data_IF_316633215551
#
_entry.id   IF_316633215551
#
_cell.length_a   1.000
_cell.length_b   1.000
_cell.length_c   1.000
_cell.angle_alpha   90.00
_cell.angle_beta   90.00
_cell.angle_gamma   90.00
#
_symmetry.space_group_name_H-M   'P 1'
#
loop_
_entity.id
_entity.type
_entity.pdbx_description
1 polymer ?
#
# COMPACT_ATOMS: atom_id res chain seq x y z
N UNK A 1 -14.33 6.40 2.57
CA UNK A 1 -12.77 6.36 2.04
C UNK A 1 -12.02 6.51 3.59
N UNK A 2 -12.38 6.53 4.63
CA UNK A 2 -11.68 6.44 5.91
C UNK A 2 -11.18 5.31 6.54
N UNK A 3 -11.75 4.09 6.19
CA UNK A 3 -11.49 3.02 6.28
C UNK A 3 -10.13 2.44 6.04
N UNK A 4 -9.51 3.06 4.96
CA UNK A 4 -8.34 2.50 4.28
C UNK A 4 -7.06 2.57 5.29
N UNK A 5 -6.94 3.88 6.15
CA UNK A 5 -5.88 4.42 7.19
C UNK A 5 -6.02 3.98 7.94
N UNK A 6 -6.90 2.80 8.34
CA UNK A 6 -6.80 1.86 9.39
C UNK A 6 -6.08 0.63 9.11
N UNK A 7 -5.75 0.46 8.16
CA UNK A 7 -5.59 -0.82 6.99
C UNK A 7 -3.82 -0.49 6.93
N UNK A 8 -3.59 0.60 7.07
CA UNK A 8 -2.02 0.44 6.54
C UNK A 8 -1.18 1.77 8.08
N UNK A 9 -0.54 1.06 8.61
CA UNK A 9 0.07 1.14 9.75
C UNK A 9 1.09 2.21 9.19
N UNK A 10 1.27 3.57 9.49
CA UNK A 10 2.47 4.24 9.55
C UNK A 10 2.98 4.58 8.35
N UNK A 11 2.13 5.15 7.39
CA UNK A 11 2.07 5.55 5.87
C UNK A 11 0.85 6.50 5.72
N UNK A 12 0.44 6.95 6.82
CA UNK A 12 -0.58 8.19 7.22
C UNK A 12 -0.52 9.30 5.74
N UNK A 13 0.62 9.74 6.03
CA UNK A 13 0.74 10.81 4.92
C UNK A 13 1.37 10.38 3.21
N UNK A 14 1.99 9.34 2.96
CA UNK A 14 1.62 8.80 1.95
C UNK A 14 0.35 8.53 1.55
N UNK A 15 -0.68 7.80 2.34
CA UNK A 15 -2.13 7.73 2.08
C UNK A 15 -2.59 9.08 1.45
N UNK A 16 -2.78 9.86 2.45
CA UNK A 16 -3.30 11.11 2.38
C UNK A 16 -2.94 11.30 1.23
N UNK A 17 -1.92 11.80 1.24
CA UNK A 17 -1.04 12.33 -0.50
C UNK A 17 -1.56 11.93 -1.50
N UNK A 18 -1.60 10.56 -1.44
CA UNK A 18 -2.11 9.68 -2.66
C UNK A 18 -3.92 9.62 -2.64
N UNK A 19 -4.27 9.29 -1.75
CA UNK A 19 -5.73 9.81 -1.61
C UNK A 19 -6.37 10.90 -2.61
N UNK A 20 -5.54 12.51 -2.26
CA UNK A 20 -5.43 13.54 -2.37
C UNK A 20 -5.26 13.90 -3.84
N UNK A 21 -4.33 12.95 -4.58
CA UNK A 21 -4.04 12.86 -6.45
C UNK A 21 -5.25 11.88 -6.90
N UNK A 22 -5.60 11.38 -6.27
CA UNK A 22 -6.74 10.78 -7.07
C UNK A 22 -7.76 11.36 -7.22
N UNK A 23 -8.43 12.26 -5.65
CA UNK A 23 -9.43 13.41 -6.42
C UNK A 23 -10.59 12.88 -5.99
N UNK A 24 -11.78 13.44 -6.53
CA UNK A 24 -13.10 12.89 -6.55
C UNK A 24 -13.37 12.53 -8.04
N UNK A 25 -14.13 11.68 -8.26
CA UNK A 25 -14.49 11.15 -9.72
C UNK A 25 -15.06 11.54 -10.62
N UNK A 26 -15.16 12.85 -10.66
CA UNK A 26 -15.41 14.10 -11.80
C UNK A 26 -14.34 14.99 -12.03
N UNK A 27 -13.07 14.88 -11.07
CA UNK A 27 -11.61 15.96 -11.39
C UNK A 27 -10.84 14.86 -12.47
N UNK A 28 -10.23 15.57 -13.35
CA UNK A 28 -8.82 15.60 -13.57
C UNK A 28 -8.09 15.14 -12.75
N UNK A 29 -7.57 13.13 -12.91
CA UNK A 29 -6.77 13.13 -12.03
C UNK A 29 -5.02 13.40 -12.51
N UNK A 30 -4.29 12.94 -11.18
CA UNK A 30 -2.78 13.21 -11.91
C UNK A 30 -2.69 12.14 -12.97
N UNK A 31 -2.03 12.64 -14.96
CA UNK A 31 -1.66 11.64 -15.60
C UNK A 31 -0.98 10.49 -14.72
N UNK A 32 0.38 10.83 -13.99
CA UNK A 32 1.51 9.80 -14.45
C UNK A 32 1.73 10.58 -12.47
N UNK A 33 2.46 9.24 -11.83
CA UNK A 33 2.52 9.48 -10.31
C UNK A 33 3.69 8.29 -10.22
N UNK A 34 4.71 9.03 -9.83
CA UNK A 34 6.26 7.79 -9.42
C UNK A 34 6.56 7.95 -8.61
N UNK A 35 6.32 6.43 -7.78
CA UNK A 35 6.61 6.47 -6.46
C UNK A 35 7.92 5.66 -6.47
N UNK A 36 8.46 5.87 -5.21
CA UNK A 36 10.27 5.52 -4.96
C UNK A 36 10.33 5.34 -3.78
N UNK A 37 11.39 4.55 -3.29
CA UNK A 37 12.12 4.06 -1.84
C UNK A 37 12.52 2.50 -1.93
N UNK A 38 12.88 1.99 -0.55
CA UNK A 38 13.58 0.87 -0.72
C UNK A 38 12.97 -0.12 -0.59
N UNK A 39 13.54 -1.05 -1.21
CA UNK A 39 13.25 -2.52 -1.09
C UNK A 39 12.41 -2.79 0.90
N UNK A 40 11.37 -2.89 0.38
CA UNK A 40 10.11 -3.05 2.12
C UNK A 40 10.08 -1.70 2.76
N UNK A 41 9.91 -1.21 1.99
CA UNK A 41 9.44 0.40 2.36
C UNK A 41 7.74 0.71 2.43
N UNK A 42 7.24 -0.45 1.97
CA UNK A 42 5.88 -0.77 1.63
C UNK A 42 5.21 0.22 0.90
N UNK A 43 5.70 0.63 -0.20
CA UNK A 43 5.27 0.92 -1.16
C UNK A 43 4.09 0.08 -2.03
N UNK A 44 4.45 -0.78 -2.72
CA UNK A 44 3.51 -1.98 -2.90
C UNK A 44 2.70 -2.25 -2.41
N UNK A 45 2.65 -2.33 -1.13
CA UNK A 45 1.29 -2.88 -0.09
C UNK A 45 0.52 -1.82 -0.03
N UNK A 46 0.80 0.02 0.07
CA UNK A 46 -0.09 0.83 0.27
C UNK A 46 -0.63 0.99 -0.97
N UNK A 47 -0.09 1.34 -2.36
CA UNK A 47 -0.61 1.28 -3.45
C UNK A 47 -1.66 0.12 -3.91
N UNK A 48 -0.96 -1.21 -3.97
CA UNK A 48 -2.31 -2.08 -3.56
C UNK A 48 -3.63 -2.43 -3.04
N UNK A 49 -3.28 -2.29 -1.65
CA UNK A 49 -4.29 -1.74 -0.53
C UNK A 49 -5.09 -0.46 -1.08
N UNK A 50 -4.74 0.63 -1.30
CA UNK A 50 -5.50 1.65 -1.77
C UNK A 50 -6.36 1.56 -2.93
N UNK A 51 -6.05 0.65 -4.35
CA UNK A 51 -6.46 0.41 -5.28
C UNK A 51 -7.56 -1.34 -5.18
N UNK A 52 -7.15 -1.84 -4.05
CA UNK A 52 -8.15 -2.73 -3.63
C UNK A 52 -9.36 -2.30 -3.19
N UNK A 53 -9.28 -1.09 -1.66
CA UNK A 53 -10.02 -0.74 -1.20
C UNK A 53 -11.24 0.06 -2.32
N UNK A 54 -10.27 0.71 -3.16
CA UNK A 54 -11.79 1.49 -4.68
C UNK A 54 -12.27 0.46 -5.78
N UNK A 55 -12.25 -1.12 -5.12
CA UNK A 55 -12.62 -2.08 -5.32
C UNK A 55 -14.13 -2.42 -4.77
N UNK A 56 -14.94 -2.96 -5.46
CA UNK A 56 -15.91 -3.44 -4.60
C UNK A 56 -15.44 -4.71 -3.62
N UNK A 57 -15.92 -5.01 -2.49
CA UNK A 57 -16.19 -6.07 -1.31
C UNK A 57 -16.94 -6.13 -2.06
N UNK A 58 -17.02 -7.54 -2.85
CA UNK A 58 -18.22 -8.42 -3.43
C UNK A 58 -17.36 -9.07 -1.92
N UNK A 59 -18.47 -9.51 -1.27
CA UNK A 59 -18.96 -10.72 -0.08
C UNK A 59 -19.49 -10.80 1.49
N UNK A 60 -20.88 -9.95 1.26
CA UNK A 60 -21.78 -10.05 1.89
C UNK A 60 -23.17 -9.59 1.76
N UNK A 61 -23.82 -9.91 0.33
CA UNK A 61 -25.33 -9.60 1.10
C UNK A 61 -25.82 -10.76 0.98
N UNK A 62 -26.24 -10.92 2.90
CA UNK A 62 -27.85 -12.20 2.32
C UNK A 62 -28.77 -11.64 2.62
N UNK A 63 -29.61 -11.59 2.17
CA UNK A 63 -31.09 -10.92 1.18
C UNK A 63 -31.77 -11.51 2.66
N UNK A 64 -32.18 -10.46 3.15
CA UNK A 64 -33.95 -10.62 3.64
C UNK A 64 -34.50 -9.10 3.49
N UNK A 65 -35.65 -9.54 2.61
CA UNK A 65 -36.42 -8.33 1.76
C UNK A 65 -37.23 -7.18 2.81
N UNK A 66 -37.37 -6.06 2.65
CA UNK A 66 -38.18 -5.12 2.87
C UNK A 66 -37.62 -3.93 1.78
N UNK A 67 -38.99 -3.97 1.42
CA UNK A 67 -38.44 -2.32 0.11
C UNK A 67 -39.34 -1.44 0.73
N UNK A 68 -38.48 -0.44 1.11
CA UNK A 68 -38.71 1.09 1.58
C UNK A 68 -38.88 2.34 0.30
N UNK A 69 -39.65 2.56 -0.70
CA UNK A 69 -39.02 3.41 -2.07
C UNK A 69 -39.17 4.85 -1.51
N UNK A 70 -37.90 5.31 -0.84
CA UNK A 70 -37.54 6.46 -0.11
C UNK A 70 -36.06 7.04 -0.35
N UNK A 71 -35.07 6.39 -0.75
CA UNK A 71 -33.54 6.55 -0.93
C UNK A 71 -32.84 6.60 -1.85
N UNK A 72 -32.42 7.58 -2.59
CA UNK A 72 -31.80 8.13 -3.40
C UNK A 72 -30.44 7.88 -2.88
N UNK A 73 -30.00 6.16 -2.87
CA UNK A 73 -28.94 5.69 -2.72
C UNK A 73 -27.56 6.17 -3.58
N UNK A 74 -26.63 6.95 -3.57
CA UNK A 74 -25.81 7.56 -4.45
C UNK A 74 -24.96 5.92 -4.64
N UNK A 75 -25.18 5.81 -5.88
CA UNK A 75 -24.79 4.71 -6.79
C UNK A 75 -22.61 4.67 -6.17
N UNK A 76 -21.65 3.96 -5.71
CA UNK A 76 -20.82 3.94 -5.50
C UNK A 76 -20.42 3.12 -6.37
N UNK A 77 -19.84 4.13 -7.72
CA UNK A 77 -19.61 3.63 -9.52
C UNK A 77 -17.77 3.07 -8.59
N UNK A 78 -17.13 2.47 -9.78
CA UNK A 78 -16.12 1.26 -9.51
C UNK A 78 -15.42 2.09 -10.07
N UNK A 79 -13.74 2.29 -9.75
CA UNK A 79 -12.56 2.24 -10.55
C UNK A 79 -12.10 0.98 -10.91
N UNK A 80 -11.78 1.26 -12.56
CA UNK A 80 -11.09 -0.12 -12.75
C UNK A 80 -9.57 0.12 -13.01
N UNK A 81 -8.96 -1.03 -12.27
CA UNK A 81 -7.28 -0.75 -12.12
C UNK A 81 -6.78 -1.80 -12.80
N UNK A 82 -5.26 -2.12 -13.25
CA UNK A 82 -4.63 -3.10 -13.41
C UNK A 82 -3.20 -2.76 -13.00
N UNK A 83 -2.97 -3.69 -12.24
CA UNK A 83 -1.30 -3.84 -11.51
C UNK A 83 -0.82 -4.79 -11.77
N UNK A 84 0.31 -4.49 -12.64
CA UNK A 84 1.70 -5.32 -13.38
C UNK A 84 2.71 -5.02 -13.17
N UNK A 85 3.65 -6.51 -13.15
CA UNK A 85 5.00 -6.38 -12.96
C UNK A 85 5.78 -6.36 -14.01
N UNK A 86 6.49 -5.36 -14.09
CA UNK A 86 7.43 -5.22 -15.52
C UNK A 86 8.88 -5.83 -15.29
N UNK A 87 8.83 -6.98 -14.27
CA UNK A 87 9.59 -7.92 -14.38
C UNK A 87 9.56 -8.99 -14.89
N UNK A 88 7.90 -9.47 -15.12
CA UNK A 88 7.44 -10.42 -15.12
C UNK A 88 7.44 -9.98 -16.76
N UNK A 89 6.73 -8.84 -17.48
CA UNK A 89 6.72 -8.87 -18.25
C UNK A 89 8.29 -7.93 -19.43
N UNK A 90 9.12 -9.00 -19.46
CA UNK A 90 10.59 -8.52 -20.40
C UNK A 90 10.33 -7.57 -21.95
N UNK A 91 9.19 -7.86 -22.43
CA UNK A 91 8.65 -6.92 -23.73
C UNK A 91 7.72 -6.03 -23.44
N UNK A 92 7.61 -5.16 -23.97
CA UNK A 92 6.49 -4.18 -24.12
C UNK A 92 4.84 -5.15 -24.96
N UNK A 93 5.21 -5.97 -25.69
CA UNK A 93 3.98 -6.61 -26.31
C UNK A 93 3.23 -7.30 -25.07
N UNK A 94 4.29 -8.06 -23.86
CA UNK A 94 4.04 -8.69 -22.75
C UNK A 94 3.22 -8.07 -21.97
N UNK A 95 3.89 -7.01 -21.76
CA UNK A 95 3.68 -5.45 -20.90
C UNK A 95 2.00 -5.31 -21.51
N UNK A 96 1.03 -4.38 -22.75
CA UNK A 96 0.52 -4.21 -22.77
C UNK A 96 -0.89 -5.22 -23.28
N UNK A 97 -0.21 -6.59 -23.45
CA UNK A 97 -1.36 -7.53 -23.41
C UNK A 97 -1.85 -7.85 -21.84
N UNK A 98 -0.84 -7.94 -21.65
CA UNK A 98 -1.21 -8.33 -19.63
C UNK A 98 -2.11 -7.11 -19.19
N UNK A 99 -1.88 -5.46 -19.43
CA UNK A 99 -3.09 -4.81 -19.02
C UNK A 99 -4.51 -4.73 -19.78
N UNK A 100 -4.61 -4.94 -20.68
CA UNK A 100 -5.19 -5.55 -21.40
C UNK A 100 -6.09 -6.26 -20.69
N UNK A 101 -5.78 -7.67 -20.94
CA UNK A 101 -6.35 -8.94 -19.63
C UNK A 101 -6.75 -8.38 -18.37
N UNK A 102 -6.52 -7.74 -17.80
CA UNK A 102 -6.49 -7.12 -16.64
C UNK A 102 -7.96 -6.13 -16.52
N UNK A 103 -7.83 -5.60 -17.78
CA UNK A 103 -8.90 -4.28 -17.79
C UNK A 103 -10.20 -5.04 -17.81
N UNK A 104 -9.95 -5.82 -18.93
CA UNK A 104 -11.18 -7.02 -19.48
C UNK A 104 -11.53 -8.07 -18.77
N UNK A 105 -11.12 -8.32 -17.85
CA UNK A 105 -11.68 -9.44 -16.68
C UNK A 105 -12.59 -8.55 -15.53
N UNK A 106 -12.67 -7.36 -15.64
CA UNK A 106 -12.89 -6.62 -14.65
C UNK A 106 -14.53 -5.95 -15.02
N UNK A 107 -14.78 -5.85 -16.51
CA UNK A 107 -15.91 -6.23 -17.43
C UNK A 107 -16.93 -7.11 -17.62
N UNK A 108 -16.32 -8.06 -17.24
CA UNK A 108 -17.16 -9.85 -17.71
C UNK A 108 -17.60 -9.91 -16.51
N UNK A 109 -18.66 -9.61 -15.99
CA UNK A 109 -19.32 -10.32 -15.20
C UNK A 109 -20.34 -11.38 -15.59
N UNK A 110 -20.54 -11.86 -16.73
CA UNK A 110 -20.84 -12.81 -16.98
C UNK A 110 -20.28 -13.74 -18.85
N UNK A 111 -19.71 -14.43 -18.35
CA UNK A 111 -19.78 -16.15 -19.09
C UNK A 111 -19.86 -15.49 -21.00
N UNK A 112 -18.43 -15.74 -21.55
CA UNK A 112 -18.13 -16.68 -22.59
C UNK A 112 -16.62 -16.45 -22.36
N UNK A 113 -16.05 -17.87 -22.79
CA UNK A 113 -14.43 -17.50 -23.21
C UNK A 113 -13.27 -16.88 -23.14
N UNK A 114 -11.93 -16.69 -21.95
CA UNK A 114 -10.93 -15.70 -22.47
C UNK A 114 -10.43 -15.87 -23.38
N UNK A 115 -10.42 -15.42 -24.53
CA UNK A 115 -9.87 -15.18 -25.45
C UNK A 115 -8.65 -14.41 -24.93
N UNK A 116 -7.18 -14.69 -24.76
CA UNK A 116 -6.42 -13.64 -24.13
C UNK A 116 -6.28 -12.70 -25.18
N UNK A 117 -6.48 -11.75 -25.18
CA UNK A 117 -6.46 -10.45 -25.62
C UNK A 117 -4.76 -10.11 -26.19
N UNK A 118 -4.44 -10.71 -27.68
CA UNK A 118 -3.58 -10.42 -28.15
C UNK A 118 -3.62 -8.63 -28.82
N UNK A 119 -2.17 -7.75 -28.71
CA UNK A 119 -1.85 -7.14 -29.07
C UNK A 119 -0.70 -7.05 -29.43
N UNK A 120 -0.81 -6.82 -31.18
CA UNK A 120 0.36 -6.48 -32.08
C UNK A 120 1.13 -5.10 -31.85
N UNK A 121 0.56 -4.00 -32.58
CA UNK A 121 0.89 -2.70 -32.53
C UNK A 121 0.26 -2.09 -30.87
N UNK A 122 0.76 -0.90 -31.07
CA UNK A 122 0.21 0.21 -30.00
C UNK A 122 -1.10 0.82 -30.47
N UNK A 123 -0.60 1.14 -31.38
CA UNK A 123 -2.21 1.78 -31.83
C UNK A 123 -3.14 0.59 -31.38
N UNK A 124 -3.06 -0.83 -32.00
CA UNK A 124 -4.07 -1.78 -31.47
C UNK A 124 -4.15 -1.76 -30.16
N UNK A 125 -3.12 -1.54 -29.06
CA UNK A 125 -3.57 -1.39 -27.69
C UNK A 125 -4.27 -0.38 -27.55
N UNK A 126 -4.33 0.94 -27.88
CA UNK A 126 -5.33 1.97 -27.45
C UNK A 126 -6.44 1.82 -27.99
N UNK A 127 -6.63 1.37 -29.40
CA UNK A 127 -7.73 0.69 -29.91
C UNK A 127 -8.67 -0.34 -28.95
N UNK A 128 -7.71 -1.32 -28.38
CA UNK A 128 -8.48 -2.09 -27.62
C UNK A 128 -8.84 -1.66 -26.12
N UNK A 129 -7.58 -0.85 -25.81
CA UNK A 129 -8.29 -0.05 -24.61
C UNK A 129 -9.28 0.66 -24.32
N UNK A 130 -9.61 1.58 -25.51
CA UNK A 130 -10.66 2.22 -25.81
C UNK A 130 -11.87 1.44 -25.53
N UNK A 131 -12.27 0.42 -26.24
CA UNK A 131 -13.02 -0.61 -26.19
C UNK A 131 -13.44 -1.27 -24.84
N UNK A 132 -12.13 -2.05 -24.09
CA UNK A 132 -12.43 -2.73 -22.81
C UNK A 132 -12.64 -1.09 -22.22
N UNK A 133 -12.57 0.50 -22.00
CA UNK A 133 -13.08 1.38 -21.50
C UNK A 133 -14.23 1.92 -21.50
N UNK A 134 -15.13 1.70 -22.30
CA UNK A 134 -15.51 2.34 -23.33
C UNK A 134 -17.21 2.05 -21.85
N UNK A 135 -17.53 2.52 -21.65
CA UNK A 135 -19.46 3.41 -21.81
C UNK A 135 -19.25 4.44 -22.28
N UNK A 136 -20.27 3.83 -23.19
CA UNK A 136 -21.00 4.96 -24.65
C UNK A 136 -20.11 5.95 -25.64
N UNK A 137 -19.99 5.95 -27.15
CA UNK A 137 -20.34 6.52 -27.94
C UNK A 137 -19.23 7.58 -28.26
N UNK A 138 -18.21 7.07 -29.24
CA UNK A 138 -17.91 8.15 -30.31
C UNK A 138 -17.86 7.75 -31.23
N UNK A 139 -18.17 7.75 -32.06
CA UNK A 139 -18.33 7.28 -33.41
C UNK A 139 -17.52 8.58 -33.90
N UNK A 140 -16.50 8.41 -35.17
CA UNK A 140 -15.89 8.93 -36.27
C UNK A 140 -15.34 10.28 -36.08
N UNK A 141 -13.93 10.55 -35.65
CA UNK A 141 -13.36 11.14 -35.96
C UNK A 141 -11.69 11.01 -34.93
N UNK A 142 -10.80 11.09 -35.73
CA UNK A 142 -9.39 11.30 -35.71
C UNK A 142 -8.86 10.93 -33.85
N UNK A 143 -9.58 9.88 -33.06
CA UNK A 143 -9.23 10.28 -32.07
C UNK A 143 -8.09 10.03 -31.22
N UNK A 144 -7.12 10.83 -30.76
CA UNK A 144 -5.94 11.51 -29.89
C UNK A 144 -6.54 10.44 -28.66
N UNK A 145 -4.65 10.43 -28.36
CA UNK A 145 -5.07 9.46 -27.07
C UNK A 145 -5.29 10.60 -26.00
N UNK A 146 -6.46 10.45 -25.05
CA UNK A 146 -7.28 10.13 -24.79
C UNK A 146 -8.27 10.98 -24.50
N UNK A 147 -9.56 11.25 -24.60
CA UNK A 147 -10.43 12.54 -23.73
C UNK A 147 -11.14 11.33 -22.69
N UNK A 148 -10.19 11.20 -21.53
CA UNK A 148 -10.42 10.36 -20.89
C UNK A 148 -9.17 10.21 -19.17
N UNK A 149 -10.12 10.32 -17.99
CA UNK A 149 -8.92 10.25 -17.18
C UNK A 149 -8.05 9.06 -16.58
N UNK A 150 -6.87 8.95 -17.18
CA UNK A 150 -6.34 8.01 -17.10
C UNK A 150 -4.68 8.08 -16.23
N UNK A 151 -4.75 7.58 -14.72
CA UNK A 151 -3.71 7.72 -14.29
C UNK A 151 -2.80 6.54 -13.98
N UNK A 152 -1.33 6.98 -14.82
CA UNK A 152 -0.29 5.61 -14.68
C UNK A 152 0.68 5.82 -13.35
N UNK A 153 0.61 5.00 -12.82
CA UNK A 153 1.72 4.71 -11.37
C UNK A 153 2.86 3.87 -11.48
N UNK A 154 3.88 4.63 -11.30
CA UNK A 154 5.04 3.82 -11.78
C UNK A 154 5.76 3.28 -9.91
N UNK A 155 6.28 2.15 -10.02
CA UNK A 155 6.87 1.77 -7.98
C UNK A 155 8.13 1.50 -8.98
N UNK A 156 9.04 1.95 -7.83
CA UNK A 156 10.53 1.77 -8.22
C UNK A 156 11.20 2.17 -6.82
N UNK A 157 12.80 1.62 -6.83
CA UNK A 157 13.56 1.59 -6.23
C UNK A 157 14.37 2.83 -6.18
N UNK A 158 14.64 2.95 -7.75
CA UNK A 158 15.21 4.21 -8.21
C UNK A 158 14.49 5.36 -8.03
N UNK A 159 15.19 6.48 -7.81
CA UNK A 159 14.66 8.27 -8.12
C UNK A 159 14.32 8.28 -9.48
N UNK A 160 13.41 8.68 -9.63
CA UNK A 160 13.05 9.53 -10.58
C UNK A 160 13.66 9.68 -12.50
N UNK A 161 15.10 10.59 -11.61
CA UNK A 161 16.29 11.75 -12.11
C UNK A 161 17.24 10.76 -13.26
N UNK A 162 16.96 8.97 -12.44
CA UNK A 162 17.59 8.07 -13.57
C UNK A 162 16.79 7.95 -14.63
N UNK A 163 15.43 7.82 -14.82
CA UNK A 163 14.84 7.48 -16.09
C UNK A 163 14.58 8.72 -16.69
N UNK A 164 14.59 9.79 -16.29
CA UNK A 164 14.60 10.70 -17.07
C UNK A 164 15.26 10.50 -18.55
N UNK A 165 14.54 10.53 -19.32
CA UNK A 165 15.35 10.95 -21.12
C UNK A 165 15.78 11.46 -21.48
N UNK A 166 16.50 11.76 -22.27
CA UNK A 166 17.20 13.31 -22.91
C UNK A 166 16.22 14.11 -23.83
N UNK A 167 15.16 13.76 -24.26
CA UNK A 167 14.09 14.29 -25.08
C UNK A 167 13.01 14.07 -24.30
N UNK A 168 12.06 15.95 -24.32
CA UNK A 168 11.19 16.04 -23.49
C UNK A 168 10.43 14.47 -23.06
N UNK A 169 10.07 14.65 -22.15
CA UNK A 169 9.20 14.03 -21.40
C UNK A 169 7.78 14.87 -20.47
N UNK A 170 7.19 14.13 -19.92
CA UNK A 170 6.10 15.03 -19.35
C UNK A 170 6.88 14.03 -17.58
N UNK A 171 6.77 15.25 -16.47
CA UNK A 171 7.10 14.88 -15.21
C UNK A 171 6.01 14.26 -14.76
N UNK A 172 6.51 13.20 -13.88
CA UNK A 172 5.19 12.52 -13.09
C UNK A 172 5.70 13.30 -11.50
N UNK A 173 4.28 13.26 -10.87
CA UNK A 173 4.22 13.65 -9.52
C UNK A 173 5.02 12.97 -8.80
N UNK A 174 5.98 12.93 -7.76
CA UNK A 174 7.33 12.10 -7.55
C UNK A 174 6.65 11.92 -5.77
N UNK A 175 6.57 10.73 -5.15
CA UNK A 175 6.32 10.39 -4.29
C UNK A 175 7.27 9.08 -3.33
N UNK A 176 8.05 10.17 -2.19
CA UNK A 176 8.38 8.91 -1.49
C UNK A 176 8.04 8.54 -0.37
N UNK A 177 8.89 7.19 -0.52
CA UNK A 177 8.58 6.10 0.69
C UNK A 177 9.82 6.10 1.70
N UNK A 178 9.78 6.66 2.42
CA UNK A 178 11.24 6.46 3.49
C UNK A 178 11.08 5.01 4.35
N UNK A 179 12.67 4.59 4.56
CA UNK A 179 12.65 3.53 5.97
C UNK A 179 11.71 3.75 7.05
N UNK A 180 11.49 2.41 7.20
CA UNK A 180 10.69 2.42 8.85
C UNK A 180 12.00 2.50 9.59
N UNK A 181 11.81 4.34 10.77
CA UNK A 181 12.69 4.17 11.52
C UNK A 181 12.31 3.22 12.77
N UNK A 182 12.69 2.73 13.87
CA UNK A 182 12.96 2.44 15.36
C UNK A 182 12.66 3.92 15.98
N UNK A 183 11.69 4.21 16.41
CA UNK A 183 11.80 5.13 17.43
C UNK A 183 12.57 5.07 18.37
N UNK A 184 13.99 5.52 18.23
CA UNK A 184 15.13 5.48 19.29
C UNK A 184 14.83 6.42 20.03
N UNK A 185 14.35 6.23 21.40
CA UNK A 185 13.52 6.96 22.08
C UNK A 185 13.83 6.23 23.70
N UNK A 186 14.50 4.81 23.69
CA UNK A 186 14.38 4.28 25.20
C UNK A 186 16.02 3.70 25.84
N UNK A 187 16.78 4.18 24.86
CA UNK A 187 18.17 3.79 25.03
C UNK A 187 18.96 5.22 26.04
N UNK A 188 18.46 5.96 25.96
CA UNK A 188 19.60 7.36 25.91
C UNK A 188 19.24 8.09 27.55
N UNK A 189 17.41 8.24 27.78
CA UNK A 189 16.79 8.80 28.62
C UNK A 189 16.77 7.97 29.73
N UNK A 190 17.12 6.52 29.38
CA UNK A 190 16.97 5.36 31.05
C UNK A 190 18.12 6.04 31.96
N UNK A 191 19.45 5.75 31.16
CA UNK A 191 21.11 6.25 31.19
C UNK A 191 20.83 7.64 32.38
N UNK A 192 19.96 8.14 31.30
CA UNK A 192 20.27 10.16 32.18
C UNK A 192 19.01 10.04 33.46
N UNK A 193 17.96 9.45 33.36
CA UNK A 193 16.77 9.07 34.32
C UNK A 193 17.55 8.46 35.91
N UNK A 194 18.08 7.51 35.57
CA UNK A 194 19.14 7.36 36.86
C UNK A 194 20.14 8.49 37.21
N UNK A 195 20.46 9.19 36.50
CA UNK A 195 21.40 10.55 37.32
C UNK A 195 20.60 11.92 37.64
N UNK A 196 19.60 11.44 37.05
CA UNK A 196 18.67 12.64 37.55
C UNK A 196 17.43 12.38 38.98
N UNK A 197 17.56 11.73 39.56
CA UNK A 197 16.69 11.00 40.16
C UNK A 197 16.78 12.35 41.82
N UNK A 198 16.40 13.33 42.08
CA UNK A 198 16.08 14.25 42.60
C UNK A 198 14.79 15.82 41.96
N UNK A 199 14.00 15.73 42.54
CA UNK A 199 12.74 16.37 42.47
C UNK A 199 11.84 15.94 41.81
N UNK A 200 10.69 15.73 42.18
CA UNK A 200 9.31 15.33 42.38
C UNK A 200 8.56 16.45 41.59
N UNK A 201 7.01 16.37 41.79
CA UNK A 201 6.02 15.80 40.63
C UNK A 201 5.31 17.02 40.34
N UNK A 202 4.21 16.25 38.85
CA UNK A 202 2.70 17.34 38.25
C UNK A 202 3.57 17.79 37.47
N UNK A 203 2.51 17.52 35.97
CA UNK A 203 1.47 17.35 35.21
C UNK A 203 1.48 16.33 33.99
N UNK A 204 0.30 15.36 34.42
CA UNK A 204 0.20 14.36 33.17
C UNK A 204 -0.10 14.53 31.85
N UNK A 205 1.10 15.73 31.58
CA UNK A 205 1.30 15.98 29.93
C UNK A 205 2.69 16.02 29.43
N UNK A 206 2.87 15.01 28.36
CA UNK A 206 4.09 15.05 28.09
C UNK A 206 5.18 13.81 28.32
N UNK A 207 5.04 13.05 27.78
CA UNK A 207 5.76 12.47 27.14
C UNK A 207 5.41 11.48 25.90
N UNK A 208 4.61 12.26 24.95
CA UNK A 208 3.99 11.30 23.61
C UNK A 208 5.02 10.32 23.18
N UNK A 209 4.91 9.37 23.44
CA UNK A 209 5.96 7.95 23.32
C UNK A 209 5.87 7.95 21.40
N UNK A 210 6.69 8.34 20.85
CA UNK A 210 6.77 8.23 19.73
C UNK A 210 7.15 6.60 19.37
N UNK A 211 5.88 5.96 19.22
CA UNK A 211 6.18 4.54 19.37
C UNK A 211 6.74 4.42 17.69
N UNK A 212 8.26 3.88 17.73
CA UNK A 212 8.53 3.43 16.14
C UNK A 212 7.54 2.99 15.66
N UNK A 213 7.86 3.42 14.54
CA UNK A 213 6.80 2.90 13.02
C UNK A 213 6.79 1.33 12.93
N UNK A 214 8.13 0.68 12.79
CA UNK A 214 8.82 -0.97 12.68
C UNK A 214 8.34 -1.51 14.23
N UNK A 215 8.28 -1.18 15.53
CA UNK A 215 7.82 -1.27 16.93
C UNK A 215 6.57 -1.78 16.92
N UNK A 216 5.67 -0.65 16.04
CA UNK A 216 4.32 -0.83 15.95
C UNK A 216 3.86 -1.81 15.22
N UNK A 217 4.18 -1.90 13.71
CA UNK A 217 4.39 -2.72 12.62
C UNK A 217 4.37 -4.73 12.96
N UNK A 218 5.73 -4.32 13.74
CA UNK A 218 6.18 -5.88 14.10
C UNK A 218 5.24 -6.12 15.52
N UNK A 219 4.79 -5.54 16.40
CA UNK A 219 3.95 -5.77 17.67
C UNK A 219 2.64 -6.38 17.36
N UNK A 220 1.98 -5.71 16.15
CA UNK A 220 0.73 -6.08 15.71
C UNK A 220 0.43 -7.64 15.27
N UNK A 221 2.13 -8.11 14.98
CA UNK A 221 1.69 -9.38 14.37
C UNK A 221 2.10 -10.63 15.87
N UNK A 222 1.95 -10.27 16.58
CA UNK A 222 1.41 -11.46 18.12
C UNK A 222 0.81 -12.01 18.02
N UNK A 223 1.15 -13.64 18.51
CA UNK A 223 0.64 -14.57 18.62
C UNK A 223 -0.56 -14.33 19.85
N UNK A 224 -1.94 -14.81 19.61
CA UNK A 224 -3.14 -14.91 20.51
C UNK A 224 -2.66 -15.42 22.07
N UNK A 225 -1.95 -16.35 21.69
CA UNK A 225 -1.79 -16.91 22.78
C UNK A 225 -0.80 -16.24 23.93
N UNK A 226 0.10 -15.05 23.55
CA UNK A 226 0.89 -14.02 24.79
C UNK A 226 -0.28 -12.68 24.50
N UNK A 227 0.63 -12.19 25.58
CA UNK A 227 0.13 -10.58 25.83
C UNK A 227 0.63 -9.35 25.04
N UNK A 228 0.32 -8.99 24.51
CA UNK A 228 1.07 -7.68 23.29
C UNK A 228 1.76 -6.74 23.95
N UNK A 229 1.70 -6.86 25.13
CA UNK A 229 2.99 -6.67 26.03
C UNK A 229 4.04 -7.22 25.96
N UNK A 230 3.93 -8.33 26.07
CA UNK A 230 4.67 -9.48 26.22
C UNK A 230 5.62 -9.52 25.17
N UNK A 231 4.95 -9.48 23.82
CA UNK A 231 5.04 -9.52 22.61
C UNK A 231 6.13 -8.30 22.04
N UNK A 232 5.45 -7.41 22.57
CA UNK A 232 6.33 -5.58 22.23
C UNK A 232 7.39 -5.46 23.15
N UNK A 233 8.08 -6.20 24.26
CA UNK A 233 8.90 -6.16 24.88
C UNK A 233 9.92 -7.22 24.16
N UNK A 234 9.70 -8.10 23.47
CA UNK A 234 10.38 -9.19 22.67
C UNK A 234 10.69 -8.69 21.52
N UNK A 235 10.08 -7.75 20.61
CA UNK A 235 10.60 -7.17 19.43
C UNK A 235 11.15 -5.91 19.72
N UNK A 236 11.01 -5.06 20.84
CA UNK A 236 11.97 -4.20 21.33
C UNK A 236 13.55 -4.74 21.43
N UNK A 237 13.85 -5.85 22.09
CA UNK A 237 15.26 -7.03 22.18
C UNK A 237 15.28 -6.96 21.00
N UNK A 238 14.28 -7.81 20.28
CA UNK A 238 14.75 -7.99 18.33
C UNK A 238 15.96 -6.50 17.70
N UNK A 239 14.60 -6.02 17.85
CA UNK A 239 15.04 -4.60 16.82
C UNK A 239 16.44 -4.06 17.46
N UNK A 240 16.29 -3.78 18.85
CA UNK A 240 17.68 -3.81 19.61
C UNK A 240 19.14 -4.46 19.17
N UNK A 241 18.99 -5.49 18.51
CA UNK A 241 19.65 -6.47 18.69
C UNK A 241 20.57 -6.54 16.44
N UNK A 242 19.36 -6.59 15.96
CA UNK A 242 18.85 -7.22 14.97
C UNK A 242 19.02 -5.47 13.62
N UNK A 243 18.54 -4.16 13.86
CA UNK A 243 18.24 -3.63 13.35
C UNK A 243 19.29 -2.32 12.71
N UNK A 244 20.21 -2.86 13.46
CA UNK A 244 21.59 -2.15 12.85
C UNK A 244 22.09 -3.22 11.75
N UNK A 245 22.26 -4.10 11.77
CA UNK A 245 22.27 -5.15 10.51
C UNK A 245 21.65 -5.23 9.41
N UNK A 246 20.02 -5.07 9.66
CA UNK A 246 19.20 -5.45 8.59
C UNK A 246 17.94 -4.60 9.56
N UNK A 247 17.53 -3.65 7.97
CA UNK A 247 16.45 -2.87 7.78
C UNK A 247 14.99 -3.19 7.23
N UNK A 248 14.94 -4.18 6.60
CA UNK A 248 13.96 -4.91 5.79
C UNK A 248 12.54 -5.79 6.88
N UNK A 249 11.85 -5.06 6.34
CA UNK A 249 10.44 -5.32 7.03
C UNK A 249 10.51 -6.70 7.25
N UNK A 250 10.26 -7.34 6.08
CA UNK A 250 9.87 -8.99 5.92
C UNK A 250 11.15 -9.60 6.54
N UNK A 251 12.38 -9.85 6.52
CA UNK A 251 13.53 -9.96 7.17
C UNK A 251 12.97 -10.28 8.46
N UNK A 252 12.87 -8.87 9.48
CA UNK A 252 12.57 -8.46 10.37
C UNK A 252 11.46 -9.59 10.80
N UNK A 253 10.44 -9.21 10.33
CA UNK A 253 9.37 -10.09 10.72
C UNK A 253 9.58 -12.01 10.80
N UNK A 254 10.50 -12.32 9.83
CA UNK A 254 10.86 -13.61 9.54
C UNK A 254 11.84 -13.98 10.64
N UNK A 255 12.34 -13.03 11.23
CA UNK A 255 13.26 -13.49 12.17
C UNK A 255 12.87 -13.20 13.52
N UNK A 256 11.66 -12.09 13.54
CA UNK A 256 10.45 -12.12 14.46
C UNK A 256 9.96 -13.59 14.76
N UNK A 257 9.46 -14.32 13.90
CA UNK A 257 8.67 -15.99 14.36
C UNK A 257 9.46 -16.76 14.49
N UNK A 258 10.92 -16.86 14.08
CA UNK A 258 11.69 -17.75 13.95
C UNK A 258 12.40 -17.40 15.77
N UNK A 259 13.15 -16.64 16.04
CA UNK A 259 13.25 -16.60 17.35
C UNK A 259 12.09 -16.50 18.55
N UNK A 260 10.89 -16.05 18.26
CA UNK A 260 10.25 -15.67 19.19
C UNK A 260 10.10 -17.46 20.47
N UNK A 261 9.70 -18.48 20.11
CA UNK A 261 10.21 -20.10 20.49
C UNK A 261 10.87 -20.13 21.56
N UNK A 262 12.26 -19.54 21.49
CA UNK A 262 13.03 -19.46 22.10
C UNK A 262 13.35 -18.65 22.89
N UNK A 263 12.82 -17.42 23.03
CA UNK A 263 12.57 -16.21 23.86
C UNK A 263 11.11 -16.77 25.19
N UNK A 264 10.44 -17.82 24.54
CA UNK A 264 9.33 -17.82 25.65
C UNK A 264 9.60 -19.35 26.50
N UNK A 265 10.73 -20.40 25.78
CA UNK A 265 11.25 -21.66 26.62
C UNK A 265 11.28 -20.59 28.19
N UNK A 266 12.38 -20.29 28.47
CA UNK A 266 12.69 -19.77 29.81
C UNK A 266 11.71 -19.36 30.60
N UNK A 267 10.29 -18.75 30.04
CA UNK A 267 8.90 -18.59 31.22
C UNK A 267 8.66 -19.65 30.88
N UNK A 268 8.29 -20.60 29.80
CA UNK A 268 7.48 -22.13 30.02
C UNK A 268 8.07 -23.04 30.89
N UNK A 269 9.54 -22.84 30.82
CA UNK A 269 10.22 -23.52 32.03
C UNK A 269 10.56 -23.54 33.24
N UNK A 270 9.65 -21.77 34.11
CA UNK A 270 9.25 -21.67 34.94
C UNK A 270 10.56 -20.94 35.49
N UNK A 271 12.12 -20.61 34.40
CA UNK A 271 13.55 -20.33 34.96
C UNK A 271 13.57 -18.51 35.44
N UNK A 272 12.37 -18.01 34.92
CA UNK A 272 12.12 -16.32 35.58
C UNK A 272 11.78 -15.85 36.87
N UNK A 273 11.99 -16.52 37.67
CA UNK A 273 11.41 -15.49 38.78
C UNK A 273 13.26 -14.99 39.56
#
# INVERSE_FOLDING_TARGET
MSHVESLVLCREAQVSTLQSLFGERHHFSFPSIFIYGHTASGKTYVTQTLLKALEPQSDDVIYTGQEDPGAQGGGEQQLPHAFVNCVECFTLKLLLEQILNKLSHLNSSKAECPTEITCETFNDFVRLFKQVTSTENLKDQTVYITDRNVTVIFLSEIIWEKFRPNTGCFEPFVLYFPDYSIGQEVGALATISHLLAVERPQSDHLISVSSGNLQKILSHDHPPEYSADFYAAYINILLGVFYTVCRDLKELRHLAVLNFPKYCEPVVKGEGN
#
